data_IF_311698503308
#
_entry.id   IF_311698503308
#
_cell.length_a   1.000
_cell.length_b   1.000
_cell.length_c   1.000
_cell.angle_alpha   90.00
_cell.angle_beta   90.00
_cell.angle_gamma   90.00
#
_symmetry.space_group_name_H-M   'P 1'
#
loop_
_entity.id
_entity.type
_entity.pdbx_description
1 polymer ?
#
# COMPACT_ATOMS: atom_id res chain seq x y z
N UNK A 1 10.55 -15.24 6.05
CA UNK A 1 11.03 -15.59 4.82
C UNK A 1 11.46 -17.24 4.12
N UNK A 2 11.11 -17.69 3.75
CA UNK A 2 11.53 -18.91 3.36
C UNK A 2 12.35 -18.75 1.56
N UNK A 3 13.84 -18.44 1.66
CA UNK A 3 14.29 -18.24 1.00
C UNK A 3 14.77 -19.37 -0.21
N UNK A 4 14.93 -20.44 0.26
CA UNK A 4 15.55 -21.37 -0.35
C UNK A 4 14.25 -21.74 -1.07
N UNK A 5 12.81 -21.54 -1.19
CA UNK A 5 11.72 -21.32 -2.12
C UNK A 5 11.43 -20.31 -2.82
N UNK A 6 11.76 -19.30 -2.20
CA UNK A 6 11.42 -18.06 -3.23
C UNK A 6 12.43 -17.32 -4.43
N UNK A 7 13.49 -17.86 -3.60
CA UNK A 7 15.01 -17.48 -4.39
C UNK A 7 14.91 -17.62 -6.02
N UNK A 8 14.84 -19.26 -6.21
CA UNK A 8 14.58 -19.83 -7.34
C UNK A 8 13.75 -19.66 -7.95
N UNK A 9 12.12 -19.14 -7.65
CA UNK A 9 11.57 -18.63 -8.12
C UNK A 9 12.01 -17.31 -8.59
N UNK A 10 12.38 -16.16 -8.11
CA UNK A 10 12.44 -15.14 -8.63
C UNK A 10 13.34 -14.88 -9.42
N UNK A 11 14.52 -15.79 -9.41
CA UNK A 11 15.45 -16.12 -10.97
C UNK A 11 15.07 -15.93 -11.68
N UNK A 12 13.58 -16.83 -11.98
CA UNK A 12 13.10 -17.03 -13.26
C UNK A 12 12.35 -16.40 -13.72
N UNK A 13 11.84 -15.22 -12.86
CA UNK A 13 10.56 -14.55 -13.27
C UNK A 13 10.98 -12.55 -13.09
N UNK A 14 12.18 -12.17 -12.71
CA UNK A 14 12.77 -11.09 -12.67
C UNK A 14 14.21 -11.02 -13.48
N UNK A 15 14.26 -10.33 -14.40
CA UNK A 15 15.24 -10.43 -15.10
C UNK A 15 16.67 -9.63 -14.24
N UNK A 16 17.85 -10.16 -14.14
CA UNK A 16 18.66 -9.49 -13.74
C UNK A 16 18.69 -10.20 -11.80
N UNK A 17 17.38 -10.59 -11.35
CA UNK A 17 17.41 -11.55 -10.33
C UNK A 17 18.63 -12.28 -9.90
N UNK A 18 19.60 -12.81 -8.86
CA UNK A 18 20.78 -13.53 -8.80
C UNK A 18 21.17 -13.69 -7.71
N UNK A 19 21.07 -14.78 -6.97
CA UNK A 19 21.41 -14.61 -5.97
C UNK A 19 23.22 -15.20 -5.69
N UNK A 20 23.67 -15.20 -4.62
CA UNK A 20 22.88 -15.35 -3.30
C UNK A 20 22.13 -14.21 -2.79
N UNK A 21 21.46 -14.38 -1.82
CA UNK A 21 19.87 -13.34 -1.36
C UNK A 21 19.91 -13.57 0.06
N UNK A 22 20.12 -12.98 0.49
CA UNK A 22 20.07 -12.47 2.25
C UNK A 22 18.15 -11.86 1.66
N UNK A 23 17.91 -11.73 3.03
CA UNK A 23 17.06 -11.18 3.65
C UNK A 23 16.58 -10.54 4.93
N UNK A 24 16.24 -9.34 5.03
CA UNK A 24 15.81 -8.68 6.43
C UNK A 24 14.38 -8.02 6.47
N UNK A 25 13.77 -8.06 7.71
CA UNK A 25 12.41 -7.71 7.83
C UNK A 25 12.43 -6.31 8.15
N UNK A 26 11.39 -5.61 7.38
CA UNK A 26 11.43 -4.14 8.07
C UNK A 26 10.72 -3.92 9.42
N UNK A 27 11.46 -3.30 10.18
CA UNK A 27 10.63 -3.30 11.87
C UNK A 27 9.49 -2.50 11.78
N UNK A 28 9.09 -1.72 10.42
CA UNK A 28 8.22 -0.98 10.55
C UNK A 28 6.88 -1.47 9.60
N UNK A 29 5.66 -1.15 9.64
CA UNK A 29 4.61 -2.05 8.84
C UNK A 29 4.66 -2.96 9.24
N UNK A 30 2.86 -3.21 10.62
CA UNK A 30 2.37 -4.03 10.81
C UNK A 30 1.61 -4.82 9.99
N UNK A 31 1.40 -4.78 9.05
CA UNK A 31 0.09 -4.57 8.23
C UNK A 31 0.38 -6.02 7.33
N UNK A 32 1.57 -6.20 6.59
CA UNK A 32 2.00 -6.65 5.15
C UNK A 32 3.53 -6.53 5.76
N UNK A 33 3.72 -7.79 6.04
CA UNK A 33 5.71 -8.20 6.28
C UNK A 33 6.14 -7.76 5.31
N UNK A 34 6.96 -7.10 5.44
CA UNK A 34 7.66 -6.35 3.79
C UNK A 34 9.54 -7.05 4.50
N UNK A 35 9.96 -7.25 3.49
CA UNK A 35 11.31 -7.50 3.71
C UNK A 35 12.53 -6.75 2.29
N UNK A 36 13.74 -6.65 3.21
CA UNK A 36 14.49 -6.37 1.88
C UNK A 36 15.09 -7.38 1.67
N UNK A 37 15.50 -7.26 0.43
CA UNK A 37 16.02 -8.64 -0.39
C UNK A 37 17.44 -8.29 -1.16
N UNK A 38 18.39 -8.41 -0.72
CA UNK A 38 20.03 -8.01 -0.74
C UNK A 38 20.79 -9.42 -1.69
N UNK A 39 20.63 -8.76 -3.19
CA UNK A 39 21.99 -9.86 -4.17
C UNK A 39 22.86 -8.91 -4.08
N UNK A 40 23.72 -9.43 -4.48
CA UNK A 40 25.35 -9.54 -5.19
C UNK A 40 25.07 -7.96 -5.81
N UNK A 41 24.08 -7.48 -6.58
CA UNK A 41 24.45 -6.59 -7.82
C UNK A 41 23.22 -5.54 -7.36
N UNK A 42 22.06 -5.93 -6.92
CA UNK A 42 21.11 -5.15 -5.94
C UNK A 42 20.13 -5.30 -4.90
N UNK A 43 19.31 -4.36 -4.61
CA UNK A 43 18.37 -4.90 -3.58
C UNK A 43 17.12 -4.38 -4.07
N UNK A 44 16.29 -5.55 -3.65
CA UNK A 44 14.97 -5.43 -4.08
C UNK A 44 13.86 -5.47 -2.57
N UNK A 45 12.83 -5.58 -2.79
CA UNK A 45 11.90 -5.17 -1.51
C UNK A 45 10.39 -6.25 -2.08
N UNK A 46 10.58 -7.40 -1.31
CA UNK A 46 8.97 -7.90 -1.22
C UNK A 46 8.38 -7.79 -0.13
N UNK A 47 6.96 -7.48 -0.36
CA UNK A 47 6.17 -7.21 0.38
C UNK A 47 5.10 -8.45 0.37
N UNK A 48 4.61 -9.26 1.01
CA UNK A 48 3.41 -10.27 1.09
C UNK A 48 2.14 -9.96 2.43
N UNK A 49 1.42 -10.67 1.82
CA UNK A 49 0.24 -11.04 3.10
C UNK A 49 0.53 -11.31 4.21
N UNK A 50 0.09 -11.21 4.95
CA UNK A 50 0.41 -11.65 6.83
C UNK A 50 -0.29 -13.38 6.47
N UNK A 51 0.20 -14.42 7.19
CA UNK A 51 -0.04 -15.72 6.70
C UNK A 51 -1.40 -15.89 7.93
N UNK A 52 -2.29 -16.67 7.53
CA UNK A 52 -3.41 -17.05 8.04
C UNK A 52 -4.68 -16.64 7.27
N UNK A 53 -5.92 -16.50 8.34
CA UNK A 53 -7.13 -16.14 7.82
C UNK A 53 -7.45 -14.75 7.90
N UNK A 54 -7.81 -14.02 6.30
CA UNK A 54 -7.64 -12.86 6.75
C UNK A 54 -9.09 -12.15 6.32
N UNK A 55 -9.77 -11.22 6.82
CA UNK A 55 -10.66 -10.39 6.52
C UNK A 55 -10.94 -9.72 5.05
N UNK A 56 -12.14 -10.04 4.05
CA UNK A 56 -12.16 -9.86 2.59
C UNK A 56 -11.80 -8.42 2.75
N UNK A 57 -10.95 -8.17 1.72
CA UNK A 57 -10.41 -7.15 1.36
C UNK A 57 -9.28 -6.15 2.14
N UNK A 58 -8.96 -7.03 3.07
CA UNK A 58 -8.08 -6.48 4.36
C UNK A 58 -6.54 -7.06 3.58
N UNK A 59 -5.15 -6.30 3.89
CA UNK A 59 -3.97 -6.77 3.44
C UNK A 59 -3.50 -7.14 1.59
N UNK A 60 -4.89 -6.27 0.73
CA UNK A 60 -4.82 -6.74 -1.05
C UNK A 60 -3.76 -5.88 -1.43
N UNK A 61 -2.32 -6.81 -1.36
CA UNK A 61 -1.25 -6.47 -1.94
C UNK A 61 -1.18 -6.76 -3.36
N UNK A 62 -2.13 -7.41 -4.44
CA UNK A 62 -2.36 -7.28 -5.96
C UNK A 62 -2.90 -5.94 -6.16
N UNK A 63 -3.74 -5.27 -5.54
CA UNK A 63 -4.21 -4.12 -5.53
C UNK A 63 -2.98 -2.73 -5.18
N UNK A 64 -2.21 -2.91 -4.25
CA UNK A 64 -0.97 -2.33 -3.45
C UNK A 64 0.19 -2.30 -5.18
N UNK A 65 0.36 -3.86 -6.11
CA UNK A 65 0.66 -3.62 -7.02
C UNK A 65 0.20 -3.22 -8.23
N UNK A 66 -0.95 -3.23 -8.35
CA UNK A 66 -1.60 -2.45 -9.45
C UNK A 66 -1.46 -1.25 -9.41
N UNK A 67 -2.30 -0.42 -8.57
CA UNK A 67 -2.06 0.78 -8.51
C UNK A 67 -0.29 1.50 -8.93
N UNK A 68 0.29 0.96 -8.31
CA UNK A 68 1.71 1.49 -8.32
C UNK A 68 2.61 1.05 -9.50
N UNK A 69 1.80 -0.18 -9.95
CA UNK A 69 2.52 -0.22 -11.63
C UNK A 69 1.94 0.85 -12.97
N UNK A 70 0.14 0.96 -12.49
CA UNK A 70 -0.21 2.01 -13.30
C UNK A 70 0.15 3.19 -13.55
N UNK A 71 0.80 3.58 -12.30
CA UNK A 71 1.45 5.26 -12.09
C UNK A 71 2.74 5.16 -12.10
N UNK A 72 3.22 4.26 -13.05
CA UNK A 72 5.04 3.86 -13.40
C UNK A 72 5.55 4.86 -14.35
N UNK A 73 4.50 6.06 -15.23
CA UNK A 73 4.84 6.66 -16.07
C UNK A 73 4.21 7.73 -15.84
N UNK A 74 3.57 7.85 -14.86
CA UNK A 74 2.84 8.98 -14.28
C UNK A 74 4.01 10.38 -13.61
N UNK A 75 3.03 11.24 -12.84
CA UNK A 75 4.46 12.42 -12.13
C UNK A 75 4.30 12.02 -10.76
N UNK A 76 3.58 10.71 -10.25
CA UNK A 76 3.67 10.31 -9.22
C UNK A 76 4.88 9.45 -8.90
N UNK A 77 5.27 10.06 -7.96
CA UNK A 77 6.89 8.85 -7.71
C UNK A 77 6.27 7.42 -7.01
N UNK A 78 6.24 6.64 -8.03
CA UNK A 78 6.60 5.02 -7.61
C UNK A 78 7.73 4.32 -7.44
N UNK A 79 7.70 2.93 -6.38
CA UNK A 79 8.56 2.31 -6.77
C UNK A 79 8.68 1.05 -7.88
N UNK A 80 9.56 1.46 -8.97
CA UNK A 80 9.65 0.19 -10.18
C UNK A 80 9.08 -1.23 -9.34
N UNK A 81 7.85 -1.67 -10.15
CA UNK A 81 7.41 -2.93 -9.87
C UNK A 81 7.66 -4.01 -10.71
N UNK A 82 8.17 -5.19 -10.47
CA UNK A 82 8.77 -6.21 -11.17
C UNK A 82 7.70 -7.67 -11.29
N UNK A 83 7.59 -8.18 -10.22
CA UNK A 83 6.00 -9.10 -10.26
C UNK A 83 5.14 -9.30 -9.11
N UNK A 84 4.21 -9.37 -9.22
CA UNK A 84 3.09 -9.75 -8.87
C UNK A 84 3.25 -11.33 -9.01
N UNK A 85 3.09 -12.43 -7.39
CA UNK A 85 2.87 -13.67 -7.49
C UNK A 85 1.03 -13.48 -6.32
N UNK A 86 0.37 -14.33 -6.90
CA UNK A 86 -0.86 -14.40 -6.00
C UNK A 86 -0.54 -16.30 -6.04
N UNK A 87 0.58 -17.03 -6.40
CA UNK A 87 0.30 -18.08 -6.17
C UNK A 87 0.43 -18.76 -4.69
N UNK A 88 -0.40 -18.87 -3.38
CA UNK A 88 0.14 -19.34 -2.34
C UNK A 88 1.05 -20.69 -2.10
N UNK A 89 1.49 -21.24 -3.02
CA UNK A 89 1.98 -22.29 -2.92
C UNK A 89 3.56 -22.22 -2.91
N UNK A 90 4.01 -20.99 -3.24
CA UNK A 90 5.42 -20.21 -3.44
C UNK A 90 6.15 -20.04 -2.22
N UNK A 91 5.20 -19.12 -0.95
CA UNK A 91 5.58 -18.95 0.04
C UNK A 91 4.63 -18.58 1.08
N UNK A 92 3.54 -19.01 0.73
CA UNK A 92 2.49 -19.65 1.58
C UNK A 92 1.35 -18.63 1.70
N UNK A 93 1.63 -17.12 0.97
CA UNK A 93 0.66 -16.09 0.62
C UNK A 93 0.98 -15.50 -0.75
N UNK A 94 -0.05 -14.92 -1.34
CA UNK A 94 0.56 -13.94 -2.24
C UNK A 94 1.30 -12.88 -1.93
N UNK A 95 2.21 -12.45 -2.78
CA UNK A 95 3.12 -11.36 -2.53
C UNK A 95 3.77 -10.59 -3.76
N UNK A 96 4.26 -9.07 -3.63
CA UNK A 96 4.97 -8.79 -5.07
C UNK A 96 6.28 -8.34 -4.48
N UNK A 97 7.17 -8.15 -5.35
CA UNK A 97 8.49 -7.42 -5.53
C UNK A 97 8.65 -6.13 -6.60
N UNK A 98 9.17 -5.50 -5.58
CA UNK A 98 9.44 -4.03 -6.38
C UNK A 98 11.12 -3.85 -6.32
N UNK A 99 11.51 -2.50 -6.58
CA UNK A 99 12.89 -1.59 -6.24
C UNK A 99 12.59 -1.24 -4.66
N UNK A 100 14.29 -1.61 -4.06
CA UNK A 100 14.25 -0.70 -3.10
C UNK A 100 14.67 0.90 -3.65
N UNK A 101 13.62 2.10 -2.77
CA UNK A 101 13.82 3.38 -3.02
C UNK A 101 14.73 3.98 -1.82
N UNK A 102 15.72 4.52 -1.87
CA UNK A 102 16.62 5.08 -0.82
C UNK A 102 16.08 6.15 -0.64
N UNK A 103 16.00 6.58 1.48
CA UNK A 103 15.23 7.62 1.45
C UNK A 103 15.56 7.95 2.84
N UNK A 104 14.76 8.63 3.41
CA UNK A 104 14.56 8.97 4.84
C UNK A 104 13.34 8.87 5.54
N UNK A 105 12.82 7.88 6.42
CA UNK A 105 11.34 7.17 7.26
C UNK A 105 11.19 9.17 8.34
N UNK A 106 10.77 9.80 8.52
CA UNK A 106 10.38 10.79 9.20
C UNK A 106 9.46 9.80 10.53
N UNK A 107 9.98 9.41 11.71
CA UNK A 107 8.82 9.09 12.99
C UNK A 107 8.15 9.64 13.37
N UNK A 108 8.51 10.76 13.22
CA UNK A 108 7.33 12.40 13.99
C UNK A 108 6.86 13.41 12.38
N UNK A 109 5.89 13.65 12.86
CA UNK A 109 5.34 15.02 11.46
C UNK A 109 6.48 16.43 11.99
N UNK A 110 6.84 16.08 12.80
CA UNK A 110 7.44 17.66 13.06
C UNK A 110 8.87 17.62 12.99
N UNK A 111 9.67 16.69 12.56
CA UNK A 111 10.75 16.53 11.57
C UNK A 111 12.11 17.48 12.01
N UNK A 112 11.72 17.24 13.73
CA UNK A 112 12.75 18.60 14.56
C UNK A 112 14.24 18.33 14.53
N UNK A 113 14.21 17.62 14.17
CA UNK A 113 16.36 17.14 13.16
C UNK A 113 16.80 17.86 12.07
N UNK A 114 15.45 18.69 11.48
CA UNK A 114 15.53 19.15 10.31
C UNK A 114 15.46 20.92 10.45
N UNK A 115 16.32 21.97 9.48
CA UNK A 115 16.21 23.14 9.32
C UNK A 115 14.22 23.36 8.94
N UNK A 116 14.07 24.18 9.30
CA UNK A 116 12.39 25.02 8.55
C UNK A 116 12.34 25.28 7.35
N UNK A 117 13.50 25.29 6.44
CA UNK A 117 13.59 25.31 5.17
C UNK A 117 13.86 24.10 4.43
N UNK A 118 14.32 23.39 5.30
CA UNK A 118 14.10 21.63 4.38
C UNK A 118 12.68 21.10 5.14
N UNK A 119 12.10 21.61 6.36
CA UNK A 119 10.59 20.91 6.82
C UNK A 119 10.24 21.56 5.30
N UNK A 120 9.86 22.88 4.93
CA UNK A 120 9.33 23.61 4.00
C UNK A 120 9.62 23.11 2.56
N UNK A 121 10.65 22.62 2.35
CA UNK A 121 10.57 21.76 0.77
C UNK A 121 10.03 20.35 0.94
N UNK A 122 10.30 19.70 1.91
CA UNK A 122 9.54 18.31 2.37
C UNK A 122 7.90 18.42 2.23
N UNK A 123 7.27 19.56 3.26
CA UNK A 123 6.08 19.48 2.64
C UNK A 123 5.73 20.35 1.72
N UNK A 124 6.25 20.98 0.76
CA UNK A 124 5.92 21.52 -0.45
C UNK A 124 6.07 20.49 -1.75
N UNK A 125 7.14 19.28 -1.57
CA UNK A 125 7.06 18.35 -2.75
C UNK A 125 6.12 17.25 -2.03
N UNK A 126 5.98 16.79 -0.66
CA UNK A 126 3.81 16.35 -0.77
C UNK A 126 3.02 16.61 -0.86
N UNK A 127 2.73 18.01 -0.75
CA UNK A 127 1.70 19.00 -2.01
C UNK A 127 2.18 18.44 -2.99
N UNK A 128 2.79 18.53 -3.68
CA UNK A 128 3.22 18.49 -5.18
C UNK A 128 2.57 16.98 -5.65
N UNK A 129 3.01 15.68 -5.03
CA UNK A 129 2.87 14.60 -5.21
C UNK A 129 1.62 14.52 -4.86
N UNK A 130 0.93 15.14 -3.98
CA UNK A 130 -0.56 14.83 -3.56
C UNK A 130 -1.23 15.72 -4.43
N UNK A 131 -0.60 16.37 -5.35
CA UNK A 131 -1.71 17.29 -6.87
C UNK A 131 -1.17 15.89 -7.76
N UNK A 132 -0.13 15.57 -7.94
CA UNK A 132 0.11 14.61 -8.86
C UNK A 132 -0.65 13.03 -9.15
N UNK A 133 -1.35 13.03 -7.68
CA UNK A 133 -2.51 11.94 -7.20
C UNK A 133 -3.40 12.23 -8.04
N UNK A 134 -4.21 13.07 -7.34
CA UNK A 134 -5.53 14.48 -7.85
C UNK A 134 -5.29 14.27 -9.50
N UNK A 135 -4.19 14.54 -10.39
CA UNK A 135 -4.39 14.27 -11.67
C UNK A 135 -4.32 13.60 -12.53
N UNK A 136 -3.93 12.46 -11.82
CA UNK A 136 -3.96 11.44 -12.70
C UNK A 136 -5.43 10.29 -13.50
N UNK A 137 -4.82 10.52 -14.74
CA UNK A 137 -5.99 10.08 -15.84
C UNK A 137 -6.08 8.67 -15.48
N UNK A 138 -6.91 8.55 -14.86
CA UNK A 138 -7.82 6.97 -14.51
C UNK A 138 -7.99 5.92 -15.77
N UNK A 139 -8.45 6.64 -16.82
CA UNK A 139 -8.39 6.04 -18.07
C UNK A 139 -6.85 5.46 -18.75
N UNK A 140 -6.56 6.59 -18.68
CA UNK A 140 -4.59 6.59 -19.13
C UNK A 140 -4.18 5.39 -18.93
N UNK A 141 -4.40 5.60 -17.39
CA UNK A 141 -3.68 4.62 -15.86
C UNK A 141 -4.04 3.15 -15.98
N UNK A 142 -5.72 3.05 -16.69
CA UNK A 142 -6.23 1.80 -16.82
C UNK A 142 -6.48 1.06 -15.64
N UNK A 143 -7.52 2.36 -14.46
CA UNK A 143 -7.77 2.27 -13.39
C UNK A 143 -9.03 2.71 -12.61
N UNK A 144 -9.60 2.61 -13.95
CA UNK A 144 -11.50 3.54 -13.97
C UNK A 144 -12.14 2.30 -13.14
N UNK A 145 -11.83 1.17 -13.08
CA UNK A 145 -12.50 0.07 -11.75
C UNK A 145 -11.76 0.45 -10.98
N UNK A 146 -10.70 0.78 -10.29
CA UNK A 146 -9.85 0.78 -9.12
C UNK A 146 -11.01 1.33 -8.15
N UNK A 147 -11.71 1.85 -8.05
CA UNK A 147 -12.95 1.82 -7.19
C UNK A 147 -14.34 1.87 -7.55
N UNK A 148 -15.30 2.18 -6.47
CA UNK A 148 -16.54 2.06 -7.37
C UNK A 148 -17.12 3.65 -7.73
N UNK A 149 -17.38 3.38 -8.99
CA UNK A 149 -18.08 5.04 -9.52
C UNK A 149 -19.20 5.75 -8.29
N UNK A 150 -19.37 6.97 -8.85
CA UNK A 150 -20.28 7.73 -7.67
C UNK A 150 -20.36 7.92 -6.29
N UNK A 151 -21.10 8.68 -5.61
CA UNK A 151 -21.59 8.61 -4.68
C UNK A 151 -21.09 8.34 -3.55
N UNK A 152 -19.20 8.70 -3.15
CA UNK A 152 -18.31 8.54 -2.16
C UNK A 152 -18.75 8.81 -0.86
N UNK A 153 -19.44 9.74 -0.42
CA UNK A 153 -20.16 10.22 0.78
C UNK A 153 -21.28 9.50 1.58
N UNK A 154 -22.33 9.14 0.58
CA UNK A 154 -23.47 7.94 0.48
C UNK A 154 -22.66 6.62 0.92
N UNK A 155 -21.61 6.12 0.20
CA UNK A 155 -20.87 4.80 0.63
C UNK A 155 -20.52 4.92 1.68
N UNK A 156 -20.03 5.75 2.35
CA UNK A 156 -19.11 5.99 3.59
C UNK A 156 -20.16 6.13 5.12
N UNK A 157 -20.95 6.80 4.54
CA UNK A 157 -22.18 6.65 5.66
C UNK A 157 -22.89 5.71 6.04
N UNK A 158 -23.63 4.89 4.84
CA UNK A 158 -23.69 3.73 5.32
C UNK A 158 -22.99 2.69 5.66
N UNK A 159 -21.26 2.72 5.35
CA UNK A 159 -20.35 1.78 5.88
C UNK A 159 -20.18 1.57 7.25
N UNK A 160 -20.23 3.19 7.56
CA UNK A 160 -19.50 3.52 9.00
C UNK A 160 -21.07 3.44 9.65
N UNK A 161 -22.26 4.00 9.67
CA UNK A 161 -23.44 3.59 10.10
C UNK A 161 -23.57 2.18 10.35
N UNK A 162 -23.36 1.50 9.53
CA UNK A 162 -23.83 -0.33 9.69
C UNK A 162 -22.71 -0.92 10.54
N UNK A 163 -21.25 -0.67 10.17
CA UNK A 163 -20.30 -0.65 11.20
C UNK A 163 -20.45 -0.07 12.69
N UNK A 164 -20.89 0.63 13.05
CA UNK A 164 -21.42 1.74 14.18
C UNK A 164 -22.60 0.64 14.76
N UNK A 165 -23.59 -0.08 13.94
CA UNK A 165 -24.45 -0.65 14.83
C UNK A 165 -24.04 -2.06 15.08
N UNK A 166 -23.22 -2.49 13.84
CA UNK A 166 -22.66 -4.02 14.49
C UNK A 166 -21.63 -3.96 15.72
N UNK A 167 -21.36 -3.20 16.23
CA UNK A 167 -20.35 -3.00 17.30
C UNK A 167 -20.90 -2.10 18.28
N UNK A 168 -22.19 -1.41 18.47
CA UNK A 168 -22.64 -0.98 19.42
C UNK A 168 -23.05 -2.34 20.62
N UNK A 169 -22.22 -1.24 21.76
CA UNK A 169 -22.77 -1.94 22.92
C UNK A 169 -23.03 -0.88 23.96
N UNK A 170 -23.84 -0.20 23.70
CA UNK A 170 -24.82 1.13 24.62
C UNK A 170 -25.35 1.45 23.36
N UNK A 171 -26.74 1.89 23.61
CA UNK A 171 -27.68 3.34 22.82
C UNK A 171 -26.85 4.44 22.82
N UNK A 172 -26.60 4.97 21.99
CA UNK A 172 -26.41 6.89 22.08
C UNK A 172 -27.31 7.12 21.30
N UNK A 173 -28.29 8.03 21.89
CA UNK A 173 -29.09 8.85 20.98
C UNK A 173 -28.88 9.22 19.99
N UNK A 174 -27.87 10.63 20.66
CA UNK A 174 -26.91 11.42 19.62
C UNK A 174 -26.30 10.73 18.09
N UNK A 175 -25.50 9.77 18.46
CA UNK A 175 -25.22 8.92 16.92
C UNK A 175 -26.30 8.48 16.22
N UNK A 176 -27.83 8.40 17.16
CA UNK A 176 -28.76 7.71 16.29
C UNK A 176 -29.09 9.34 15.08
N UNK A 177 -28.99 10.64 15.77
CA UNK A 177 -29.43 11.40 15.63
C UNK A 177 -28.97 11.76 14.60
N UNK A 178 -27.88 11.60 14.56
CA UNK A 178 -26.14 12.03 13.43
C UNK A 178 -26.76 11.14 12.27
N UNK A 179 -26.98 9.77 12.41
CA UNK A 179 -27.17 8.77 11.06
C UNK A 179 -28.32 9.29 10.84
N UNK A 180 -29.32 9.72 11.23
CA UNK A 180 -30.55 9.94 10.70
C UNK A 180 -30.62 11.29 9.50
N UNK A 181 -29.51 12.28 10.28
CA UNK A 181 -29.28 13.64 9.58
C UNK A 181 -28.35 13.51 8.47
N UNK A 182 -27.46 12.23 8.21
CA UNK A 182 -26.44 12.23 7.76
C UNK A 182 -27.65 11.12 6.42
N UNK A 183 -28.23 10.44 6.74
CA UNK A 183 -29.06 9.53 5.31
C UNK A 183 -30.18 10.79 4.65
N UNK A 184 -30.70 12.36 5.45
CA UNK A 184 -31.87 13.20 4.71
C UNK A 184 -30.93 13.86 4.16
N UNK A 185 -29.20 14.45 4.45
CA UNK A 185 -28.63 15.57 3.90
C UNK A 185 -27.60 15.16 2.86
#
# INVERSE_FOLDING_TARGET
LDLATVTPWLERHIEGFEGPVSAEQFASGQSNPTFRLITPRKTFVLRRKPPGVLLKSAHAVEREFRVQKALADSDVPVAKMHILCEDPSVIGSAFYVMDEVDGRNFKTPYMADLTPEARGQIIGETNRVLAAIHDVDLVATGLTDYGPEGNYYRRQVDRWSKQYRASETEHIAAMDALINWLDSN
#
